data_IF_132951855764
#
_entry.id   IF_132951855764
#
_cell.length_a   1.000
_cell.length_b   1.000
_cell.length_c   1.000
_cell.angle_alpha   90.00
_cell.angle_beta   90.00
_cell.angle_gamma   90.00
#
_symmetry.space_group_name_H-M   'P 1'
#
loop_
_entity.id
_entity.type
_entity.pdbx_description
1 polymer ?
#
# COMPACT_ATOMS: atom_id res chain seq x y z
N UNK A 1 -51.32 6.49 33.36
CA UNK A 1 -49.91 6.70 33.52
C UNK A 1 -49.37 5.40 32.86
N UNK A 2 -48.67 6.22 31.48
CA UNK A 2 -48.38 5.36 30.38
C UNK A 2 -46.90 5.56 30.47
N UNK A 3 -45.80 4.56 31.00
CA UNK A 3 -44.16 5.08 30.92
C UNK A 3 -44.15 4.76 29.59
N UNK A 4 -44.01 6.32 29.21
CA UNK A 4 -42.94 6.38 27.43
C UNK A 4 -41.67 5.69 28.24
N UNK A 5 -41.29 4.39 27.16
CA UNK A 5 -39.77 4.00 27.32
C UNK A 5 -39.55 4.97 26.61
N UNK A 6 -38.61 5.93 26.81
CA UNK A 6 -37.93 6.59 26.72
C UNK A 6 -36.26 6.41 26.06
N UNK A 7 -36.46 5.15 25.48
CA UNK A 7 -34.90 4.98 24.95
C UNK A 7 -34.54 5.58 23.95
N UNK A 8 -34.03 7.00 24.67
CA UNK A 8 -32.84 7.85 23.45
C UNK A 8 -31.79 6.70 22.99
N UNK A 9 -31.70 6.42 22.10
CA UNK A 9 -30.88 6.19 20.88
C UNK A 9 -29.80 7.13 21.36
N UNK A 10 -28.99 6.84 21.96
CA UNK A 10 -27.67 7.85 22.39
C UNK A 10 -26.80 7.50 21.12
N UNK A 11 -26.99 8.95 20.17
CA UNK A 11 -26.30 8.85 18.97
C UNK A 11 -24.47 8.47 19.40
N UNK A 12 -24.56 7.45 19.32
CA UNK A 12 -22.61 6.92 19.40
C UNK A 12 -22.21 7.68 18.96
N UNK A 13 -21.46 8.44 19.29
CA UNK A 13 -20.12 8.84 18.50
C UNK A 13 -19.17 7.70 17.76
N UNK A 14 -18.65 8.20 16.33
CA UNK A 14 -17.87 7.10 15.77
C UNK A 14 -16.73 7.00 17.24
N UNK A 15 -16.32 5.98 16.84
CA UNK A 15 -14.60 5.37 17.67
C UNK A 15 -13.54 6.95 17.75
N UNK A 16 -13.17 7.24 18.19
CA UNK A 16 -11.81 7.81 17.86
C UNK A 16 -10.37 7.43 17.33
N UNK A 17 -9.87 8.10 16.73
CA UNK A 17 -8.45 7.36 15.59
C UNK A 17 -8.04 6.70 16.72
N UNK A 18 -7.64 7.02 17.51
CA UNK A 18 -6.35 6.32 18.98
C UNK A 18 -7.04 4.91 19.57
N UNK A 19 -8.60 4.95 19.47
CA UNK A 19 -9.66 3.81 19.83
C UNK A 19 -9.33 3.04 18.88
N UNK A 20 -9.35 3.24 17.37
CA UNK A 20 -9.29 2.84 16.24
C UNK A 20 -7.88 2.16 16.41
N UNK A 21 -6.85 2.60 16.32
CA UNK A 21 -5.60 2.23 16.32
C UNK A 21 -5.64 0.81 17.92
N UNK A 22 -6.04 1.12 19.30
CA UNK A 22 -5.67 0.21 19.78
C UNK A 22 -6.34 -1.45 19.69
N UNK A 23 -8.09 -0.80 19.11
CA UNK A 23 -8.75 -2.14 18.90
C UNK A 23 -7.96 -2.70 17.99
N UNK A 24 -7.57 -2.31 16.55
CA UNK A 24 -6.55 -2.94 15.66
C UNK A 24 -5.71 -3.50 16.25
N UNK A 25 -4.89 -3.12 17.16
CA UNK A 25 -3.68 -3.81 18.06
C UNK A 25 -4.64 -5.56 18.58
N UNK A 26 -5.79 -5.26 19.68
CA UNK A 26 -6.27 -6.12 20.11
C UNK A 26 -6.72 -7.06 19.24
N UNK A 27 -7.52 -6.97 18.13
CA UNK A 27 -7.72 -7.66 16.61
C UNK A 27 -6.52 -8.99 16.55
N UNK A 28 -5.14 -7.92 16.29
CA UNK A 28 -4.38 -8.84 15.67
C UNK A 28 -3.81 -9.71 17.10
N UNK A 29 -3.84 -9.51 18.12
CA UNK A 29 -2.91 -9.89 19.60
C UNK A 29 -3.77 -11.11 20.00
N UNK A 30 -5.23 -11.24 19.56
CA UNK A 30 -6.30 -12.16 19.40
C UNK A 30 -6.45 -13.43 18.51
N UNK A 31 -5.77 -12.78 17.16
CA UNK A 31 -5.97 -13.73 16.41
C UNK A 31 -4.62 -13.57 15.22
N UNK A 32 -3.48 -14.12 16.08
CA UNK A 32 -1.85 -13.89 16.03
C UNK A 32 -2.00 -14.43 14.16
N UNK A 33 -2.36 -15.95 13.95
CA UNK A 33 -2.89 -16.69 12.62
C UNK A 33 -2.86 -15.35 11.48
N UNK A 34 -3.22 -14.13 11.74
CA UNK A 34 -3.15 -12.95 10.67
C UNK A 34 -2.03 -12.38 10.18
N UNK A 35 -0.85 -12.75 10.98
CA UNK A 35 0.83 -12.44 10.78
C UNK A 35 1.44 -13.12 9.73
N UNK A 36 0.65 -14.59 9.94
CA UNK A 36 1.29 -15.35 9.20
C UNK A 36 1.52 -14.99 7.71
N UNK A 37 0.64 -14.65 6.99
CA UNK A 37 1.15 -14.29 5.63
C UNK A 37 2.09 -13.35 5.03
N UNK A 38 2.13 -12.36 6.01
CA UNK A 38 3.35 -11.26 5.97
C UNK A 38 4.57 -11.96 6.53
N UNK A 39 4.49 -12.21 7.53
CA UNK A 39 5.50 -13.33 7.59
C UNK A 39 6.49 -14.01 7.10
N UNK A 40 5.54 -14.78 6.49
CA UNK A 40 5.73 -15.87 5.43
C UNK A 40 6.58 -15.77 4.02
N UNK A 41 6.04 -14.48 3.82
CA UNK A 41 6.27 -13.44 2.54
C UNK A 41 7.71 -12.89 3.01
N UNK A 42 7.90 -12.30 3.96
CA UNK A 42 9.09 -11.61 4.62
C UNK A 42 10.37 -12.90 4.58
N UNK A 43 9.85 -13.82 5.31
CA UNK A 43 10.43 -15.05 5.34
C UNK A 43 11.25 -15.71 3.81
N UNK A 44 10.37 -15.55 2.76
CA UNK A 44 10.67 -16.00 1.75
C UNK A 44 11.41 -14.83 0.68
N UNK A 45 10.99 -13.73 1.00
CA UNK A 45 11.77 -12.52 0.45
C UNK A 45 13.59 -12.77 1.00
N UNK A 46 13.42 -12.94 1.94
CA UNK A 46 14.54 -12.77 3.42
C UNK A 46 15.40 -14.41 2.44
N UNK A 47 14.98 -15.23 3.12
CA UNK A 47 15.75 -16.77 3.20
C UNK A 47 15.76 -17.24 1.82
N UNK A 48 14.84 -17.01 0.34
CA UNK A 48 14.66 -17.55 -0.75
C UNK A 48 15.55 -17.60 -1.52
N UNK A 49 15.55 -17.51 -3.04
CA UNK A 49 16.51 -17.32 -3.80
C UNK A 49 15.92 -15.91 -3.83
N UNK A 50 16.97 -14.86 -4.66
CA UNK A 50 16.88 -13.61 -5.38
C UNK A 50 16.54 -13.81 -7.01
N UNK A 51 15.56 -13.28 -7.36
CA UNK A 51 15.40 -13.00 -8.97
C UNK A 51 16.13 -12.64 -9.58
N UNK A 52 17.47 -12.21 -10.18
CA UNK A 52 18.21 -11.48 -10.47
C UNK A 52 18.21 -11.05 -11.97
N UNK A 53 18.16 -9.44 -11.75
CA UNK A 53 18.13 -8.80 -12.96
C UNK A 53 19.36 -8.27 -13.10
N UNK A 54 20.61 -8.86 -12.77
CA UNK A 54 21.95 -8.16 -12.69
C UNK A 54 22.70 -8.34 -14.34
N UNK A 55 22.16 -9.07 -15.41
CA UNK A 55 22.66 -8.98 -16.60
C UNK A 55 22.04 -8.06 -17.44
N UNK A 56 20.54 -7.64 -16.91
CA UNK A 56 20.50 -6.17 -17.16
C UNK A 56 20.51 -5.22 -16.31
N UNK A 57 21.09 -4.80 -15.54
CA UNK A 57 21.54 -3.57 -15.56
C UNK A 57 23.21 -3.41 -15.69
N UNK A 58 23.94 -4.26 -15.80
CA UNK A 58 25.10 -4.69 -16.04
C UNK A 58 24.84 -4.04 -17.91
N UNK A 59 24.00 -4.22 -18.40
CA UNK A 59 23.83 -4.40 -19.91
C UNK A 59 23.40 -2.41 -20.17
N UNK A 60 22.80 -2.07 -18.76
CA UNK A 60 22.13 -0.83 -19.29
C UNK A 60 23.42 0.26 -18.28
N UNK A 61 24.12 -0.26 -17.42
CA UNK A 61 25.47 0.51 -17.41
C UNK A 61 26.40 0.55 -18.46
N UNK A 62 26.93 -0.40 -19.42
CA UNK A 62 27.68 -0.23 -20.57
C UNK A 62 27.35 0.44 -21.82
N UNK A 63 25.90 0.51 -21.93
CA UNK A 63 25.28 1.25 -22.48
C UNK A 63 24.96 3.17 -22.19
N UNK A 64 24.86 3.33 -20.80
CA UNK A 64 25.32 4.60 -20.41
C UNK A 64 26.44 5.09 -20.28
N UNK A 65 27.91 4.29 -19.98
CA UNK A 65 28.81 4.35 -20.58
C UNK A 65 29.41 4.73 -21.76
N UNK A 66 28.80 4.31 -22.80
CA UNK A 66 28.77 4.47 -24.26
C UNK A 66 28.33 5.47 -24.46
N UNK A 67 26.81 6.20 -24.37
CA UNK A 67 26.25 7.04 -24.24
C UNK A 67 27.18 8.36 -23.66
N UNK A 68 27.39 8.17 -22.67
CA UNK A 68 28.34 9.40 -22.14
C UNK A 68 29.71 10.00 -23.00
N UNK A 69 30.15 8.48 -23.17
CA UNK A 69 31.24 9.41 -23.88
C UNK A 69 31.58 9.66 -24.74
N UNK A 70 30.20 9.21 -25.72
CA UNK A 70 29.89 9.87 -26.78
C UNK A 70 29.33 11.34 -26.74
N UNK A 71 28.96 12.08 -25.77
CA UNK A 71 28.24 13.29 -26.07
C UNK A 71 28.54 13.96 -24.68
N UNK A 72 28.96 13.79 -23.66
CA UNK A 72 28.84 14.57 -22.26
C UNK A 72 29.96 15.47 -21.91
N UNK A 73 30.14 16.83 -22.71
CA UNK A 73 31.37 17.99 -22.21
C UNK A 73 30.67 18.93 -21.48
N UNK A 74 29.94 18.64 -20.17
CA UNK A 74 29.46 19.84 -19.50
C UNK A 74 29.80 18.90 -17.81
N UNK A 75 29.67 20.05 -16.74
CA UNK A 75 30.57 19.44 -15.48
C UNK A 75 29.55 18.96 -14.82
N UNK A 76 27.94 19.52 -14.86
CA UNK A 76 26.73 18.55 -14.11
C UNK A 76 26.61 17.73 -14.56
N UNK A 77 27.06 17.66 -16.04
CA UNK A 77 26.38 16.03 -16.39
C UNK A 77 27.08 14.92 -15.64
N UNK A 78 28.45 14.82 -15.34
CA UNK A 78 29.44 13.98 -14.58
C UNK A 78 29.57 13.44 -13.38
N UNK A 79 28.43 14.53 -12.65
CA UNK A 79 28.02 14.31 -11.08
C UNK A 79 26.41 13.40 -10.82
N UNK A 80 25.42 13.87 -12.13
CA UNK A 80 24.69 13.46 -12.51
C UNK A 80 24.86 11.66 -12.67
N UNK A 81 25.70 11.86 -13.68
CA UNK A 81 25.81 10.34 -14.28
C UNK A 81 26.43 9.24 -13.15
N UNK A 82 27.57 9.89 -12.36
CA UNK A 82 28.34 8.90 -11.56
C UNK A 82 27.38 8.58 -10.12
N UNK A 83 25.95 9.39 -10.10
CA UNK A 83 25.15 9.17 -9.11
C UNK A 83 24.25 7.78 -9.52
N UNK A 84 24.00 8.05 -10.80
CA UNK A 84 23.06 6.87 -11.53
C UNK A 84 23.93 5.84 -12.02
N UNK A 85 24.54 5.46 -12.08
CA UNK A 85 25.74 4.45 -12.15
C UNK A 85 25.72 3.85 -10.62
N UNK A 86 26.19 4.39 -9.88
CA UNK A 86 26.08 4.15 -8.52
C UNK A 86 24.68 3.57 -8.12
N UNK A 87 23.72 3.93 -8.67
CA UNK A 87 22.29 3.34 -8.34
C UNK A 87 22.27 2.60 -8.99
N UNK A 88 22.46 2.32 -10.01
CA UNK A 88 22.58 0.67 -11.10
C UNK A 88 23.71 0.14 -10.90
N UNK A 89 24.51 0.10 -9.63
CA UNK A 89 25.88 -0.77 -9.68
C UNK A 89 24.71 -1.85 -8.16
N UNK A 90 24.45 -0.57 -7.48
CA UNK A 90 23.64 -1.18 -6.13
C UNK A 90 22.32 -1.86 -6.82
N UNK A 91 21.67 -1.55 -7.78
CA UNK A 91 20.67 -2.50 -8.18
C UNK A 91 21.09 -3.70 -8.48
N UNK A 92 22.12 -3.68 -9.07
CA UNK A 92 22.67 -5.09 -9.70
C UNK A 92 23.10 -6.01 -8.91
N UNK A 93 23.40 -6.19 -7.52
CA UNK A 93 23.81 -6.32 -6.76
C UNK A 93 22.93 -7.27 -5.93
N UNK A 94 21.71 -6.10 -5.42
CA UNK A 94 21.15 -5.98 -4.33
C UNK A 94 19.37 -6.81 -4.81
N UNK A 95 18.82 -6.71 -5.73
CA UNK A 95 17.97 -5.95 -6.42
C UNK A 95 17.00 -7.54 -6.59
N UNK A 96 15.92 -8.05 -5.73
CA UNK A 96 15.46 -9.09 -5.98
C UNK A 96 14.22 -9.14 -6.90
N UNK A 97 13.65 -9.15 -8.06
CA UNK A 97 12.24 -9.07 -8.86
C UNK A 97 11.15 -10.01 -8.11
N UNK A 98 11.24 -10.85 -7.58
CA UNK A 98 10.37 -11.54 -6.88
C UNK A 98 9.44 -10.36 -5.14
N UNK A 99 10.22 -9.15 -5.40
CA UNK A 99 9.18 -8.00 -4.21
C UNK A 99 8.27 -7.51 -5.09
N UNK A 100 7.83 -8.06 -6.65
CA UNK A 100 6.82 -7.74 -7.15
C UNK A 100 5.52 -8.47 -6.32
N UNK A 101 5.86 -9.36 -5.75
CA UNK A 101 4.65 -10.12 -5.29
C UNK A 101 4.23 -9.18 -4.15
N UNK A 102 4.70 -8.15 -3.55
CA UNK A 102 3.79 -7.21 -2.84
C UNK A 102 3.22 -6.42 -3.34
N UNK A 103 3.47 -5.89 -4.75
CA UNK A 103 1.97 -4.99 -5.83
C UNK A 103 0.94 -4.85 -5.15
N UNK A 104 0.20 -4.15 -4.84
CA UNK A 104 -1.04 -4.01 -4.46
C UNK A 104 -1.56 -2.97 -4.35
N UNK A 105 -2.43 -2.83 -4.60
CA UNK A 105 -3.30 -1.22 -5.11
C UNK A 105 -3.57 -0.42 -3.64
N UNK A 106 -2.91 0.14 -3.26
CA UNK A 106 -2.97 1.09 -2.03
C UNK A 106 -2.67 0.30 -0.80
N UNK A 107 -2.91 -0.84 -0.60
CA UNK A 107 -2.96 -1.78 0.24
C UNK A 107 -2.96 -3.22 0.13
N UNK A 108 -1.63 -3.85 0.45
CA UNK A 108 -0.96 -4.78 0.27
C UNK A 108 -1.12 -6.21 1.76
N UNK A 109 -0.01 -7.20 1.34
CA UNK A 109 0.53 -7.63 2.61
C UNK A 109 1.56 -7.27 2.81
N UNK A 110 1.67 -6.65 4.35
CA UNK A 110 3.09 -5.63 4.57
C UNK A 110 4.25 -6.61 4.22
N UNK A 111 5.52 -6.20 3.71
CA UNK A 111 6.86 -6.57 3.81
C UNK A 111 7.67 -5.79 4.32
N UNK A 112 9.05 -6.31 5.47
CA UNK A 112 9.83 -5.30 5.57
C UNK A 112 10.86 -5.45 4.14
N UNK A 113 11.40 -6.75 3.90
CA UNK A 113 12.06 -7.23 3.02
C UNK A 113 11.88 -6.44 1.70
N UNK A 114 10.62 -6.29 1.16
CA UNK A 114 10.62 -5.53 0.07
C UNK A 114 11.71 -4.13 -0.20
N UNK A 115 11.77 -3.26 0.59
CA UNK A 115 13.03 -2.57 0.35
C UNK A 115 13.97 -2.63 0.84
N UNK A 116 14.83 -3.77 0.92
CA UNK A 116 16.19 -4.54 1.32
C UNK A 116 16.96 -4.99 0.30
N UNK A 117 18.03 -4.42 0.32
CA UNK A 117 18.59 -5.00 -1.18
C UNK A 117 19.70 -5.92 -0.43
N UNK A 118 19.78 -6.76 -0.44
CA UNK A 118 20.36 -7.86 0.94
C UNK A 118 20.67 -9.23 0.17
N UNK A 119 22.00 -9.51 0.30
CA UNK A 119 23.09 -10.15 -0.50
C UNK A 119 23.25 -11.43 0.43
N UNK A 120 23.45 -11.38 1.73
CA UNK A 120 23.45 -12.72 3.04
C UNK A 120 22.37 -12.95 3.08
N UNK A 121 22.57 -14.15 3.95
CA UNK A 121 21.67 -14.70 4.43
C UNK A 121 22.21 -15.81 5.84
N UNK A 122 21.61 -16.22 6.80
CA UNK A 122 22.18 -16.40 8.22
C UNK A 122 23.14 -17.72 7.51
N UNK A 123 22.71 -18.32 6.70
CA UNK A 123 23.72 -19.73 5.98
C UNK A 123 24.86 -19.29 5.09
N UNK A 124 25.00 -18.38 4.52
CA UNK A 124 25.64 -17.71 3.34
C UNK A 124 24.90 -16.99 2.67
N UNK A 125 26.00 -16.52 1.59
CA UNK A 125 25.39 -16.37 0.55
C UNK A 125 23.93 -16.66 -0.50
N UNK A 126 22.95 -15.24 -1.01
CA UNK A 126 21.53 -15.75 -1.31
C UNK A 126 22.39 -16.62 -2.99
N UNK A 127 21.71 -17.64 -2.90
CA UNK A 127 21.14 -18.15 -4.21
C UNK A 127 20.71 -17.54 -5.45
N UNK A 128 21.26 -17.23 -6.76
CA UNK A 128 20.70 -15.93 -7.70
C UNK A 128 19.97 -17.04 -8.56
N UNK A 129 18.48 -16.45 -9.36
CA UNK A 129 18.17 -16.98 -10.32
C UNK A 129 18.26 -15.59 -11.11
N UNK A 130 18.67 -15.78 -12.98
CA UNK A 130 19.12 -14.37 -13.24
C UNK A 130 18.28 -14.58 -14.41
N UNK A 131 17.93 -13.92 -14.75
CA UNK A 131 16.82 -12.93 -15.80
C UNK A 131 17.52 -12.28 -16.51
N UNK A 132 18.27 -12.93 -18.08
CA UNK A 132 19.36 -11.99 -19.28
C UNK A 132 18.46 -11.68 -20.13
N UNK A 133 16.92 -11.78 -20.34
CA UNK A 133 16.58 -11.37 -21.36
C UNK A 133 15.48 -10.33 -20.69
N UNK A 134 15.47 -9.57 -21.38
CA UNK A 134 13.85 -7.90 -20.97
C UNK A 134 12.83 -8.75 -21.45
N UNK A 135 12.97 -9.03 -22.49
CA UNK A 135 11.45 -9.95 -23.29
C UNK A 135 10.89 -10.75 -22.18
N UNK A 136 11.46 -11.53 -21.68
CA UNK A 136 11.19 -12.43 -20.68
C UNK A 136 10.98 -11.75 -19.19
N UNK A 137 11.37 -10.62 -18.65
CA UNK A 137 11.03 -10.08 -17.20
C UNK A 137 9.18 -9.47 -17.53
N UNK A 138 8.95 -9.21 -18.35
CA UNK A 138 7.50 -8.60 -18.68
C UNK A 138 6.22 -10.06 -18.27
N UNK A 139 6.59 -11.03 -18.84
CA UNK A 139 5.58 -11.96 -18.28
C UNK A 139 6.02 -12.23 -17.11
N UNK A 140 6.95 -12.24 -16.47
CA UNK A 140 7.60 -12.81 -15.34
C UNK A 140 6.71 -11.91 -14.02
N UNK A 141 6.84 -10.18 -14.34
CA UNK A 141 6.30 -9.24 -13.64
C UNK A 141 5.21 -9.75 -13.74
N UNK A 142 4.42 -9.91 -14.39
CA UNK A 142 2.53 -9.86 -14.26
C UNK A 142 2.52 -11.15 -13.60
N UNK A 143 3.34 -12.49 -13.84
CA UNK A 143 2.82 -13.48 -13.16
C UNK A 143 2.87 -13.31 -11.38
N UNK A 144 3.80 -12.56 -11.33
CA UNK A 144 4.22 -12.03 -10.01
C UNK A 144 3.39 -11.15 -9.20
N UNK A 145 3.25 -9.81 -10.18
CA UNK A 145 1.83 -9.36 -9.76
C UNK A 145 0.31 -9.75 -9.68
N UNK A 146 0.00 -10.98 -10.42
CA UNK A 146 -1.32 -11.54 -10.40
C UNK A 146 -0.79 -11.78 -8.78
N UNK A 147 0.29 -13.15 -9.10
CA UNK A 147 0.05 -13.99 -7.11
C UNK A 147 0.48 -13.25 -6.17
N UNK A 148 0.93 -11.82 -6.37
CA UNK A 148 1.06 -10.77 -5.33
C UNK A 148 -0.40 -10.43 -5.20
N UNK A 149 -1.33 -9.88 -6.27
CA UNK A 149 -2.47 -9.93 -5.20
C UNK A 149 -3.41 -10.84 -5.38
N UNK A 150 -3.63 -12.21 -5.42
CA UNK A 150 -4.00 -13.37 -5.16
C UNK A 150 -3.41 -13.49 -3.54
N UNK A 151 -2.30 -13.13 -2.95
CA UNK A 151 -1.47 -13.28 -1.48
C UNK A 151 -2.76 -12.06 -0.88
N UNK A 152 -2.08 -11.09 -1.34
CA UNK A 152 -3.12 -9.81 -1.01
C UNK A 152 -4.98 -10.02 -0.79
N UNK A 153 -5.49 -10.40 -1.75
CA UNK A 153 -6.68 -10.94 -1.23
C UNK A 153 -7.59 -12.11 -0.31
N UNK A 154 -6.19 -13.00 -0.41
CA UNK A 154 -6.38 -14.11 0.71
C UNK A 154 -6.25 -13.16 2.31
N UNK A 155 -5.11 -12.56 2.42
CA UNK A 155 -4.77 -11.43 3.46
C UNK A 155 -6.31 -10.62 3.96
N UNK A 156 -6.46 -10.09 3.15
CA UNK A 156 -7.64 -9.08 3.24
C UNK A 156 -8.52 -9.70 3.61
N UNK A 157 -8.81 -11.01 2.86
CA UNK A 157 -10.29 -11.95 3.19
C UNK A 157 -9.81 -11.88 4.72
N UNK A 158 -9.17 -12.57 5.21
CA UNK A 158 -9.15 -13.30 6.37
C UNK A 158 -9.05 -11.80 7.55
N UNK A 159 -8.38 -11.02 7.42
CA UNK A 159 -8.20 -9.95 8.27
C UNK A 159 -9.82 -9.26 8.36
N UNK A 160 -10.38 -8.68 7.17
CA UNK A 160 -11.34 -7.86 6.99
C UNK A 160 -12.60 -9.02 7.83
N UNK A 161 -12.60 -10.72 7.87
CA UNK A 161 -13.26 -11.09 8.71
C UNK A 161 -13.16 -11.32 9.95
N UNK A 162 -11.93 -11.26 10.67
CA UNK A 162 -11.67 -11.11 12.26
C UNK A 162 -11.49 -9.61 12.26
N UNK A 163 -11.88 -8.83 11.88
CA UNK A 163 -11.91 -7.29 11.72
C UNK A 163 -13.53 -7.60 12.21
N UNK A 164 -14.01 -7.77 11.44
CA UNK A 164 -15.52 -7.54 11.62
C UNK A 164 -16.51 -8.41 12.92
N UNK A 165 -16.03 -9.54 13.30
CA UNK A 165 -16.09 -10.29 13.94
C UNK A 165 -15.91 -9.56 15.46
N UNK A 166 -14.73 -9.49 15.48
CA UNK A 166 -13.80 -8.96 16.96
C UNK A 166 -14.27 -7.21 17.21
N UNK A 167 -15.08 -6.73 16.23
CA UNK A 167 -15.82 -5.43 16.76
C UNK A 167 -17.28 -5.89 16.22
N UNK A 168 -17.73 -7.08 16.69
CA UNK A 168 -19.42 -6.72 16.25
C UNK A 168 -19.79 -6.42 15.13
N UNK A 169 -19.73 -6.10 14.20
CA UNK A 169 -20.07 -5.08 13.15
C UNK A 169 -21.12 -6.24 12.80
N UNK A 170 -21.91 -5.26 12.00
CA UNK A 170 -23.26 -5.64 11.48
C UNK A 170 -22.91 -5.87 9.71
N UNK A 171 -21.78 -5.42 9.79
CA UNK A 171 -21.40 -5.07 7.92
C UNK A 171 -21.68 -6.96 7.58
N UNK A 172 -21.72 -6.93 5.98
CA UNK A 172 -21.83 -8.13 5.24
C UNK A 172 -20.47 -9.06 5.52
N UNK A 173 -19.33 -8.01 5.44
CA UNK A 173 -18.15 -8.67 5.25
C UNK A 173 -17.51 -9.05 3.82
N UNK A 174 -16.32 -10.13 4.11
CA UNK A 174 -15.83 -10.09 2.81
C UNK A 174 -16.75 -11.56 1.74
N UNK A 175 -16.69 -11.53 1.03
CA UNK A 175 -17.63 -12.92 -0.24
C UNK A 175 -17.00 -13.77 -0.20
N UNK A 176 -15.72 -13.85 -0.99
CA UNK A 176 -14.72 -14.71 -1.24
C UNK A 176 -13.58 -14.20 -1.79
N UNK A 177 -12.50 -15.21 -1.33
CA UNK A 177 -11.52 -14.54 -1.26
C UNK A 177 -11.16 -14.56 -3.03
N UNK A 178 -11.17 -15.32 -4.29
CA UNK A 178 -11.53 -15.36 -5.55
C UNK A 178 -12.38 -13.89 -6.09
N UNK A 179 -13.36 -13.46 -5.47
CA UNK A 179 -13.93 -12.46 -5.78
C UNK A 179 -13.36 -11.10 -5.11
N UNK A 180 -12.66 -10.79 -4.46
CA UNK A 180 -11.70 -9.88 -3.92
C UNK A 180 -10.91 -9.91 -5.10
N UNK A 181 -9.73 -11.10 -5.42
CA UNK A 181 -9.19 -10.99 -6.19
C UNK A 181 -9.43 -10.07 -7.49
N UNK A 182 -10.55 -10.70 -7.62
CA UNK A 182 -11.01 -10.03 -9.16
C UNK A 182 -11.43 -8.93 -8.94
N UNK A 183 -11.67 -8.09 -8.21
CA UNK A 183 -12.07 -6.81 -7.05
C UNK A 183 -10.44 -5.79 -7.63
N UNK A 184 -9.43 -6.40 -6.68
CA UNK A 184 -8.08 -6.27 -6.44
C UNK A 184 -7.70 -6.06 -7.96
N UNK A 185 -7.58 -6.75 -8.86
CA UNK A 185 -7.21 -7.15 -10.39
C UNK A 185 -8.11 -5.87 -11.07
N UNK A 186 -9.05 -5.93 -10.81
CA UNK A 186 -9.83 -4.46 -11.54
C UNK A 186 -9.42 -3.44 -10.77
N UNK A 187 -9.13 -3.18 -9.56
CA UNK A 187 -8.27 -1.85 -9.12
C UNK A 187 -7.23 -1.43 -9.81
N UNK A 188 -6.35 -2.78 -9.91
CA UNK A 188 -4.85 -2.74 -10.14
C UNK A 188 -4.61 -1.86 -11.70
N UNK A 189 -6.12 -2.47 -12.33
CA UNK A 189 -6.22 -2.16 -14.14
C UNK A 189 -6.20 -0.71 -14.19
N UNK A 190 -7.16 -0.41 -13.49
CA UNK A 190 -7.52 1.11 -13.37
C UNK A 190 -6.92 2.35 -12.84
N UNK A 191 -6.27 1.83 -11.50
CA UNK A 191 -5.13 3.07 -11.40
C UNK A 191 -3.96 2.66 -11.88
N UNK A 192 -3.28 1.75 -12.82
CA UNK A 192 -2.91 1.79 -14.00
C UNK A 192 -2.45 2.24 -15.13
N UNK A 193 -3.83 2.42 -15.88
CA UNK A 193 -4.40 3.11 -16.62
C UNK A 193 -4.44 4.83 -16.45
N UNK A 194 -4.91 5.36 -15.16
CA UNK A 194 -5.38 6.77 -14.85
C UNK A 194 -3.57 6.84 -14.27
N UNK A 195 -2.62 6.27 -13.61
CA UNK A 195 -1.38 6.90 -12.78
C UNK A 195 -0.56 6.45 -14.26
N UNK A 196 -0.56 5.37 -15.06
CA UNK A 196 0.41 5.14 -16.07
C UNK A 196 0.30 6.34 -17.18
N UNK A 197 -1.34 6.80 -17.63
CA UNK A 197 -1.33 7.88 -18.59
C UNK A 197 -1.05 9.05 -18.05
N UNK A 198 -1.72 9.23 -16.87
CA UNK A 198 -1.36 10.82 -16.23
C UNK A 198 0.27 10.78 -15.97
N UNK A 199 1.39 9.81 -15.87
CA UNK A 199 2.97 9.88 -15.52
C UNK A 199 3.14 10.10 -16.66
N UNK A 200 2.75 9.31 -18.08
CA UNK A 200 3.07 9.83 -19.51
C UNK A 200 3.00 11.18 -19.72
N UNK A 201 1.85 11.57 -19.36
CA UNK A 201 1.91 12.75 -19.72
C UNK A 201 2.11 13.78 -19.41
N UNK A 202 2.41 13.77 -17.69
CA UNK A 202 3.76 14.59 -17.02
C UNK A 202 4.82 14.91 -17.71
N UNK A 203 5.74 13.34 -17.52
CA UNK A 203 6.82 12.98 -18.59
C UNK A 203 6.69 13.64 -19.37
N UNK A 204 5.70 13.63 -20.31
CA UNK A 204 6.15 14.20 -21.63
C UNK A 204 6.30 15.39 -21.40
N UNK A 205 5.07 16.37 -20.52
CA UNK A 205 5.34 17.65 -20.38
C UNK A 205 6.61 18.01 -19.48
N UNK A 206 7.01 16.99 -18.78
CA UNK A 206 8.30 18.03 -18.38
C UNK A 206 9.49 17.83 -18.94
N UNK A 207 9.47 16.73 -19.58
CA UNK A 207 10.80 16.52 -20.95
C UNK A 207 10.84 17.95 -21.61
N UNK A 208 9.73 18.40 -21.68
CA UNK A 208 9.77 19.14 -23.20
C UNK A 208 9.90 20.82 -22.28
N UNK A 209 9.33 21.12 -21.19
CA UNK A 209 9.62 21.95 -20.42
C UNK A 209 11.30 22.08 -19.55
N UNK A 210 11.73 20.84 -19.88
CA UNK A 210 13.15 20.53 -19.12
C UNK A 210 13.93 21.37 -20.31
N UNK A 211 13.79 21.30 -21.96
CA UNK A 211 14.28 22.01 -22.69
C UNK A 211 14.53 23.47 -22.75
N UNK A 212 13.61 23.98 -22.03
CA UNK A 212 13.84 25.56 -22.05
C UNK A 212 14.43 25.56 -20.33
N UNK A 213 14.30 25.07 -19.38
CA UNK A 213 14.25 25.08 -17.92
C UNK A 213 14.50 24.20 -17.04
N UNK A 214 15.36 23.41 -16.52
CA UNK A 214 15.64 22.08 -15.66
C UNK A 214 14.74 22.55 -14.49
N UNK A 215 14.81 23.58 -13.77
CA UNK A 215 14.50 24.13 -12.84
C UNK A 215 12.61 23.83 -12.35
N UNK A 216 11.93 23.96 -13.77
CA UNK A 216 10.82 24.39 -14.00
C UNK A 216 10.24 22.69 -14.54
N UNK A 217 10.96 22.22 -14.98
CA UNK A 217 10.62 20.29 -15.14
C UNK A 217 10.38 19.93 -13.49
N UNK A 218 11.67 20.14 -12.73
CA UNK A 218 11.81 19.94 -11.44
C UNK A 218 10.11 19.83 -11.02
N UNK A 219 10.19 21.62 -11.04
CA UNK A 219 9.00 21.60 -10.00
C UNK A 219 7.53 21.10 -10.22
N UNK A 220 7.74 21.04 -11.99
CA UNK A 220 6.31 20.04 -12.65
C UNK A 220 6.42 18.84 -12.30
N UNK A 221 7.33 17.82 -11.53
CA UNK A 221 7.62 16.36 -11.19
C UNK A 221 7.10 16.52 -9.71
N UNK A 222 7.44 17.56 -8.62
CA UNK A 222 6.94 17.58 -7.19
C UNK A 222 5.51 18.36 -7.44
N UNK A 223 5.25 18.85 -8.21
CA UNK A 223 3.40 19.51 -8.55
C UNK A 223 2.65 18.20 -8.91
N UNK A 224 2.87 17.54 -9.65
CA UNK A 224 2.40 15.86 -9.94
C UNK A 224 2.23 14.50 -9.40
N UNK A 225 3.89 14.66 -8.69
CA UNK A 225 3.85 13.91 -7.31
C UNK A 225 2.88 14.07 -6.19
N UNK A 226 3.18 15.10 -5.60
CA UNK A 226 2.02 16.14 -4.90
C UNK A 226 0.34 15.54 -5.04
N UNK A 227 0.22 16.02 -6.20
CA UNK A 227 -0.96 14.85 -7.08
C UNK A 227 -1.77 13.74 -6.90
N UNK A 228 -0.37 13.03 -7.14
CA UNK A 228 -0.38 11.67 -7.12
C UNK A 228 -0.82 11.13 -5.66
N UNK A 229 -0.20 11.79 -4.69
CA UNK A 229 -0.02 11.40 -3.11
C UNK A 229 -1.35 11.77 -2.77
N UNK A 230 -2.31 13.30 -3.21
CA UNK A 230 -3.55 13.75 -2.83
C UNK A 230 -4.70 12.66 -3.25
N UNK A 231 -4.57 11.91 -4.75
CA UNK A 231 -5.14 11.02 -5.00
C UNK A 231 -5.00 9.84 -3.91
N UNK A 232 -3.54 9.32 -3.83
CA UNK A 232 -3.62 8.27 -3.14
C UNK A 232 -4.21 8.19 -1.81
N UNK A 233 -4.18 9.19 -1.08
CA UNK A 233 -4.67 9.44 0.38
C UNK A 233 -6.41 9.47 0.00
N UNK A 234 -6.99 9.95 -1.08
CA UNK A 234 -8.64 10.02 -1.30
C UNK A 234 -9.13 8.60 -1.82
N UNK A 235 -8.30 7.57 -2.04
CA UNK A 235 -8.55 6.67 -2.34
C UNK A 235 -8.16 5.08 -1.35
N UNK A 236 -7.36 5.72 -0.40
CA UNK A 236 -7.12 4.43 0.65
C UNK A 236 -8.24 3.91 0.95
N UNK A 237 -9.17 4.21 1.56
CA UNK A 237 -9.96 3.37 1.77
C UNK A 237 -10.92 2.62 0.95
N UNK A 238 -10.90 2.58 -0.32
CA UNK A 238 -11.29 1.76 -1.61
C UNK A 238 -11.36 0.24 -0.82
N UNK A 239 -10.02 0.07 -0.66
CA UNK A 239 -9.77 -1.43 -0.03
C UNK A 239 -10.93 -1.58 1.12
N UNK A 240 -10.95 -1.44 2.35
CA UNK A 240 -11.92 -1.32 3.04
C UNK A 240 -13.47 -1.56 2.80
N UNK A 241 -13.64 -0.63 1.84
CA UNK A 241 -15.18 -0.51 1.14
C UNK A 241 -15.24 -2.02 0.09
N UNK A 242 -14.26 -1.89 -0.28
CA UNK A 242 -14.29 -3.51 -1.19
C UNK A 242 -14.40 -4.88 -0.12
N UNK A 243 -13.87 -4.43 0.53
CA UNK A 243 -13.77 -5.86 1.55
C UNK A 243 -14.73 -6.05 2.57
N UNK A 244 -15.21 -5.25 3.99
CA UNK A 244 -16.07 -4.89 4.35
C UNK A 244 -17.76 -4.81 4.30
N UNK A 245 -17.77 -3.91 2.92
CA UNK A 245 -19.03 -3.86 2.77
C UNK A 245 -19.59 -4.65 1.62
N UNK A 246 -18.49 -5.14 0.92
CA UNK A 246 -19.18 -6.35 -0.85
C UNK A 246 -19.29 -5.26 -1.58
N UNK A 247 -19.28 -3.64 -1.42
CA UNK A 247 -18.89 -3.01 -2.31
C UNK A 247 -18.16 -3.24 -4.19
N UNK A 248 -18.97 -2.83 -5.17
CA UNK A 248 -18.19 -2.88 -6.34
C UNK A 248 -17.51 -1.87 -6.12
N UNK A 249 -15.98 -1.87 -7.29
CA UNK A 249 -14.71 -0.93 -7.50
C UNK A 249 -15.58 0.46 -7.07
N UNK A 250 -16.20 0.61 -8.13
CA UNK A 250 -16.83 2.33 -8.44
C UNK A 250 -18.02 3.22 -6.84
N UNK A 251 -18.34 1.85 -6.22
CA UNK A 251 -19.56 2.48 -5.32
C UNK A 251 -18.27 2.58 -3.78
N UNK A 252 -17.01 2.03 -3.98
CA UNK A 252 -16.29 2.05 -2.77
C UNK A 252 -15.00 2.97 -3.18
N UNK A 253 -15.23 3.63 -4.30
CA UNK A 253 -14.30 5.00 -4.79
C UNK A 253 -15.18 6.02 -4.01
N UNK A 254 -16.32 5.84 -4.69
CA UNK A 254 -16.96 7.04 -4.09
C UNK A 254 -17.16 7.32 -2.71
N UNK A 255 -17.42 6.09 -1.94
CA UNK A 255 -17.47 6.09 -0.41
C UNK A 255 -16.27 6.55 0.06
N UNK A 256 -14.93 6.12 -0.43
CA UNK A 256 -13.35 6.44 -0.30
C UNK A 256 -13.95 8.01 -0.23
N UNK A 257 -13.94 8.84 -1.58
CA UNK A 257 -13.69 10.03 -1.72
C UNK A 257 -14.88 11.28 -0.76
N UNK A 258 -16.02 10.15 -0.47
CA UNK A 258 -17.32 10.86 0.73
C UNK A 258 -16.17 11.22 1.94
N UNK A 259 -15.67 9.62 2.32
CA UNK A 259 -15.40 10.08 3.13
C UNK A 259 -13.97 10.79 3.67
N UNK A 260 -13.15 10.79 3.02
CA UNK A 260 -11.67 11.76 3.11
C UNK A 260 -12.31 13.12 2.50
N UNK A 261 -13.33 13.56 2.06
CA UNK A 261 -13.92 14.77 2.08
C UNK A 261 -14.79 15.06 3.19
N UNK A 262 -15.43 14.42 4.09
CA UNK A 262 -15.99 14.40 5.07
C UNK A 262 -15.38 14.33 5.98
N UNK A 263 -14.73 13.82 6.64
CA UNK A 263 -13.92 13.49 7.63
C UNK A 263 -12.14 13.72 7.14
N UNK A 264 -11.78 14.60 6.74
CA UNK A 264 -10.67 15.18 5.85
C UNK A 264 -9.12 14.96 7.33
N UNK A 265 -9.78 15.69 8.60
CA UNK A 265 -8.89 16.15 9.37
C UNK A 265 -8.26 14.65 10.30
N UNK A 266 -9.22 13.74 10.76
CA UNK A 266 -9.42 12.21 11.32
C UNK A 266 -8.67 11.12 10.69
N UNK A 267 -9.03 11.30 8.93
CA UNK A 267 -8.33 10.27 7.52
C UNK A 267 -6.62 11.14 7.56
N UNK A 268 -6.32 12.50 7.72
CA UNK A 268 -5.26 12.82 7.53
C UNK A 268 -4.34 12.51 8.92
N UNK A 269 -4.77 12.79 10.09
CA UNK A 269 -4.31 12.17 11.99
C UNK A 269 -3.84 11.09 11.61
N UNK A 270 -5.30 10.12 11.21
CA UNK A 270 -4.98 8.97 11.25
C UNK A 270 -3.48 8.00 10.11
N UNK A 271 -3.64 8.58 9.26
CA UNK A 271 -2.34 8.41 7.51
C UNK A 271 -1.43 8.78 8.45
N UNK A 272 -1.15 10.09 9.05
CA UNK A 272 -0.02 10.60 9.82
C UNK A 272 0.25 9.62 10.54
N UNK A 273 -0.70 8.76 11.81
CA UNK A 273 0.04 7.89 12.96
C UNK A 273 0.67 6.44 11.92
N UNK A 274 -0.14 6.22 11.48
CA UNK A 274 -0.06 4.78 10.94
C UNK A 274 1.39 4.99 9.99
N UNK A 275 1.84 5.86 9.34
CA UNK A 275 3.08 6.66 8.56
C UNK A 275 4.30 6.68 9.59
N UNK A 276 4.12 7.34 10.60
CA UNK A 276 4.95 7.55 11.89
C UNK A 276 5.14 6.36 12.69
N UNK A 277 4.45 5.35 12.83
CA UNK A 277 4.58 4.31 13.61
C UNK A 277 5.01 3.47 12.85
N UNK A 278 4.46 3.14 11.57
CA UNK A 278 5.31 1.82 10.23
C UNK A 278 6.82 2.99 10.36
N UNK A 279 7.04 3.82 10.10
CA UNK A 279 8.50 4.58 9.54
C UNK A 279 9.34 4.08 10.92
N UNK A 280 8.70 4.49 12.43
CA UNK A 280 9.80 4.20 13.61
C UNK A 280 10.11 2.91 13.53
N UNK A 281 8.82 2.33 13.60
CA UNK A 281 9.36 0.59 13.82
C UNK A 281 10.17 -0.34 12.98
N UNK A 282 9.60 0.24 11.42
CA UNK A 282 10.44 -0.53 10.32
C UNK A 282 11.78 -0.07 10.49
N UNK A 283 12.33 1.14 11.45
CA UNK A 283 13.96 1.54 11.27
C UNK A 283 14.56 0.37 13.00
N UNK A 284 13.14 0.47 13.68
CA UNK A 284 13.76 -1.04 14.62
C UNK A 284 14.23 -2.11 14.34
N UNK A 285 13.24 -2.04 13.56
CA UNK A 285 13.12 -4.00 12.84
C UNK A 285 14.22 -4.36 11.68
N UNK A 286 14.76 -3.43 11.61
CA UNK A 286 15.57 -3.35 10.44
C UNK A 286 17.29 -3.24 11.33
N UNK A 287 17.33 -3.51 12.53
CA UNK A 287 18.55 -2.73 13.27
C UNK A 287 19.29 -4.71 13.68
N UNK A 288 18.97 -5.82 13.38
CA UNK A 288 19.69 -7.07 13.18
C UNK A 288 20.21 -6.88 11.85
N UNK A 289 21.45 -7.37 11.84
CA UNK A 289 22.00 -7.68 10.55
C UNK A 289 21.46 -8.68 9.78
N UNK A 290 21.29 -8.84 8.18
CA UNK A 290 20.49 -9.59 7.36
C UNK A 290 21.26 -10.94 7.72
N UNK A 291 21.95 -10.95 7.79
CA UNK A 291 22.63 -12.51 8.31
C UNK A 291 22.93 -13.34 9.39
N UNK A 292 22.26 -12.87 10.33
CA UNK A 292 21.77 -12.94 11.64
C UNK A 292 20.48 -13.97 11.71
N UNK A 293 20.20 -14.66 12.83
CA UNK A 293 18.99 -15.40 12.71
C UNK A 293 18.00 -14.39 13.59
N UNK A 294 18.25 -13.29 14.46
CA UNK A 294 17.98 -12.12 14.62
C UNK A 294 16.77 -11.54 14.22
N UNK A 295 17.08 -11.46 12.81
CA UNK A 295 16.66 -11.04 11.70
C UNK A 295 14.63 -11.38 12.20
N UNK A 296 15.02 -12.95 12.36
CA UNK A 296 13.59 -13.48 12.30
C UNK A 296 12.45 -12.48 13.46
N UNK A 297 12.68 -12.17 14.81
CA UNK A 297 12.43 -11.48 15.35
C UNK A 297 11.88 -9.80 15.00
N UNK A 298 12.84 -8.87 13.85
CA UNK A 298 12.36 -7.98 13.54
C UNK A 298 11.26 -8.10 12.16
N UNK A 299 11.00 -9.01 11.88
CA UNK A 299 10.30 -10.20 10.37
C UNK A 299 9.13 -9.78 11.51
N UNK A 300 9.00 -10.58 12.66
CA UNK A 300 7.70 -11.12 13.35
C UNK A 300 7.15 -10.08 13.90
N UNK A 301 7.79 -8.72 14.20
CA UNK A 301 7.50 -7.58 14.84
C UNK A 301 6.62 -6.80 13.91
N UNK A 302 7.85 -6.84 12.61
CA UNK A 302 7.36 -5.76 11.61
C UNK A 302 5.68 -6.47 11.50
N UNK A 303 5.83 -8.06 11.02
CA UNK A 303 3.99 -8.32 10.53
C UNK A 303 3.03 -8.16 11.31
N UNK A 304 3.20 -8.31 12.82
CA UNK A 304 2.14 -8.11 13.95
C UNK A 304 1.96 -6.16 13.76
N UNK A 305 2.94 -5.68 13.90
CA UNK A 305 2.54 -4.01 13.53
C UNK A 305 1.97 -3.80 12.53
N UNK A 306 2.27 -3.69 11.70
CA UNK A 306 2.04 -3.59 10.26
C UNK A 306 0.33 -4.15 10.11
N UNK A 307 0.20 -5.49 10.55
CA UNK A 307 -1.34 -6.49 10.48
C UNK A 307 -2.06 -5.56 11.38
N UNK A 308 -1.81 -4.57 12.46
CA UNK A 308 -2.25 -3.86 13.20
C UNK A 308 -2.61 -2.94 12.73
N UNK A 309 -2.17 -1.99 11.86
CA UNK A 309 -2.42 -1.04 11.57
C UNK A 309 -3.04 -1.19 10.17
N UNK A 310 -2.91 -2.42 9.66
CA UNK A 310 -4.23 -2.88 8.43
C UNK A 310 -5.61 -2.54 9.00
N UNK A 311 -5.64 -3.10 9.91
CA UNK A 311 -6.78 -3.31 10.91
C UNK A 311 -7.66 -2.05 11.46
N UNK A 312 -6.41 -1.40 11.80
CA UNK A 312 -6.66 0.35 12.32
C UNK A 312 -7.47 0.86 11.38
N UNK A 313 -6.89 1.05 9.87
CA UNK A 313 -7.65 1.60 8.85
C UNK A 313 -9.49 0.60 8.69
N UNK A 314 -9.46 -0.67 8.66
CA UNK A 314 -10.76 -1.40 8.70
C UNK A 314 -11.56 -0.86 9.80
N UNK A 315 -11.00 -0.54 10.64
CA UNK A 315 -12.13 -0.41 11.75
C UNK A 315 -12.09 0.72 11.99
N UNK A 316 -12.01 1.47 11.14
CA UNK A 316 -11.52 3.36 11.11
C UNK A 316 -12.79 3.76 10.21
N UNK A 317 -12.96 2.89 9.10
CA UNK A 317 -13.42 2.97 7.91
C UNK A 317 -14.95 2.38 8.42
N UNK A 318 -15.03 1.23 9.23
CA UNK A 318 -16.18 0.86 9.66
C UNK A 318 -17.13 1.49 10.99
N UNK A 319 -16.55 2.45 11.24
CA UNK A 319 -16.94 3.51 12.31
C UNK A 319 -17.49 4.31 11.75
N UNK A 320 -16.65 4.92 10.80
CA UNK A 320 -16.99 6.21 9.84
C UNK A 320 -18.28 6.01 9.04
N UNK A 321 -18.55 4.98 8.53
CA UNK A 321 -19.48 4.92 7.77
C UNK A 321 -20.55 4.81 8.54
N UNK A 322 -20.31 3.62 8.92
CA UNK A 322 -22.21 3.34 9.93
C UNK A 322 -22.54 4.82 10.60
N UNK A 323 -21.66 5.41 10.98
CA UNK A 323 -22.01 7.19 11.40
C UNK A 323 -22.48 8.17 10.30
N UNK A 324 -21.82 7.83 9.30
CA UNK A 324 -22.76 8.83 7.75
C UNK A 324 -23.85 8.23 7.75
N UNK A 325 -23.89 6.72 7.67
CA UNK A 325 -25.56 6.04 7.01
C UNK A 325 -26.00 6.69 8.13
N UNK A 326 -26.35 6.77 9.87
CA UNK A 326 -27.06 7.09 10.63
C UNK A 326 -27.24 8.75 10.43
N UNK A 327 -26.45 9.70 10.20
CA UNK A 327 -26.37 11.16 9.86
C UNK A 327 -27.51 11.45 8.69
N UNK A 328 -27.28 10.33 7.72
CA UNK A 328 -28.58 10.41 6.20
C UNK A 328 -29.86 10.17 6.68
N UNK A 329 -30.19 9.12 7.46
CA UNK A 329 -31.08 8.65 7.66
C UNK A 329 -31.57 9.41 8.44
N UNK A 330 -31.08 10.23 9.72
CA UNK A 330 -31.80 11.71 10.21
C UNK A 330 -32.21 12.70 9.62
N UNK A 331 -31.05 13.25 8.96
CA UNK A 331 -31.78 13.97 7.81
C UNK A 331 -32.75 14.09 6.88
N UNK A 332 -32.87 12.43 6.73
CA UNK A 332 -33.81 11.97 5.66
C UNK A 332 -35.70 12.04 6.54
N UNK A 333 -35.53 11.08 7.46
CA UNK A 333 -36.38 11.84 8.68
C UNK A 333 -36.82 13.14 8.97
N UNK A 334 -35.95 13.98 9.41
CA UNK A 334 -36.00 15.47 9.27
C UNK A 334 -36.62 16.20 7.81
N UNK A 335 -36.33 15.87 7.14
CA UNK A 335 -37.18 16.55 6.18
C UNK A 335 -38.29 15.75 5.76
N UNK A 336 -38.40 14.48 5.89
CA UNK A 336 -39.73 14.02 5.78
C UNK A 336 -41.05 14.79 7.00
N UNK A 337 -40.31 15.14 7.74
CA UNK A 337 -40.91 15.67 9.42
C UNK A 337 -41.40 17.10 8.52
N UNK A 338 -40.22 17.90 7.79
CA UNK A 338 -40.78 19.35 7.48
C UNK A 338 -42.02 19.38 6.16
N UNK A 339 -41.91 18.13 5.99
CA UNK A 339 -42.93 18.51 4.36
C UNK A 339 -44.16 17.82 5.13
N UNK A 340 -44.38 17.37 6.19
CA UNK A 340 -46.08 16.69 6.75
C UNK A 340 -46.53 17.96 7.66
N UNK A 341 -45.87 19.16 7.75
CA UNK A 341 -46.42 20.09 8.66
C UNK A 341 -46.33 21.41 7.38
#
# INVERSE_FOLDING_TARGET
MSEANNTQEETRRPMGTLACLTTGFDVVARNPILILIPFVMDLFLWLGPRLSLAPIFGAMERFFQDWAVAGASGSDVTEVYALSMQVLHELSEGYNLFVVLHLAPLLGVPSLMVNQLTVERPFGVRPDITISSLLFVFPVVLLLAVVGLALTAFYLYWLGQRVIVETESKLSGPRSPFHLWGQLLLLTLVLLVLAGGFGLAVLFFASFMGLFSMPVAGFLMILASSFGMFFAVHLMFTIPGIVQLRRGLFQAIKESLLLTRVDFLNVTFLLLLVFIISSGLNFVWTLPKFNSWSTVIGLAGHAFVSTGLTATLFIFYQERLSFLEILQQMRAAKAQSIVLK
#
